data_IF_806892124061
#
_entry.id   IF_806892124061
#
_cell.length_a   1.000
_cell.length_b   1.000
_cell.length_c   1.000
_cell.angle_alpha   90.00
_cell.angle_beta   90.00
_cell.angle_gamma   90.00
#
_symmetry.space_group_name_H-M   'P 1'
#
loop_
_entity.id
_entity.type
_entity.pdbx_description
1 polymer ?
#
# COMPACT_ATOMS: atom_id res chain seq x y z
N UNK A 1 -49.07 -10.96 -20.61
CA UNK A 1 -48.24 -11.56 -19.22
C UNK A 1 -47.07 -12.61 -20.11
N UNK A 2 -47.41 -13.02 -21.13
CA UNK A 2 -46.84 -14.13 -21.33
C UNK A 2 -45.45 -13.61 -22.14
N UNK A 3 -45.36 -12.92 -23.02
CA UNK A 3 -44.10 -11.70 -23.14
C UNK A 3 -43.63 -11.26 -22.05
N UNK A 4 -43.95 -10.95 -21.22
CA UNK A 4 -43.34 -10.38 -20.21
C UNK A 4 -42.48 -11.22 -19.36
N UNK A 5 -43.28 -12.41 -19.31
CA UNK A 5 -42.22 -13.86 -18.52
C UNK A 5 -41.11 -14.13 -19.25
N UNK A 6 -41.53 -14.34 -20.24
CA UNK A 6 -40.49 -14.54 -21.40
C UNK A 6 -39.56 -13.71 -21.35
N UNK A 7 -39.22 -12.60 -21.35
CA UNK A 7 -38.00 -11.61 -21.37
C UNK A 7 -37.56 -11.21 -20.03
N UNK A 8 -38.10 -11.75 -18.89
CA UNK A 8 -37.96 -12.10 -17.58
C UNK A 8 -36.64 -12.89 -17.51
N UNK A 9 -36.91 -13.98 -18.13
CA UNK A 9 -36.27 -15.26 -17.86
C UNK A 9 -34.77 -15.03 -18.78
N UNK A 10 -34.40 -13.75 -19.33
CA UNK A 10 -33.34 -13.21 -20.08
C UNK A 10 -32.30 -12.83 -18.02
N UNK A 11 -33.15 -12.27 -17.57
CA UNK A 11 -32.34 -11.86 -15.91
C UNK A 11 -31.09 -12.70 -15.51
N UNK A 12 -31.87 -14.18 -15.73
CA UNK A 12 -30.91 -15.33 -15.06
C UNK A 12 -29.71 -15.68 -15.70
N UNK A 13 -29.06 -14.93 -16.95
CA UNK A 13 -28.13 -15.22 -17.76
C UNK A 13 -27.08 -13.77 -17.22
N UNK A 14 -27.19 -13.16 -16.39
CA UNK A 14 -26.89 -11.87 -15.79
C UNK A 14 -25.55 -12.71 -15.65
N UNK A 15 -24.42 -11.80 -15.56
CA UNK A 15 -23.63 -12.75 -14.92
C UNK A 15 -23.17 -11.62 -13.53
N UNK A 16 -23.88 -12.09 -12.28
CA UNK A 16 -23.75 -11.77 -11.12
C UNK A 16 -22.26 -11.75 -10.29
N UNK A 17 -21.40 -11.94 -10.44
CA UNK A 17 -19.65 -12.62 -10.19
C UNK A 17 -18.88 -11.74 -10.78
N UNK A 18 -19.35 -10.85 -12.08
CA UNK A 18 -17.58 -10.71 -12.72
C UNK A 18 -17.44 -9.42 -11.69
N UNK A 19 -16.03 -9.36 -11.69
CA UNK A 19 -15.45 -8.11 -11.26
C UNK A 19 -15.47 -6.88 -12.05
N UNK A 20 -16.11 -6.41 -11.37
CA UNK A 20 -16.23 -4.34 -11.67
C UNK A 20 -14.82 -4.12 -12.38
N UNK A 21 -14.51 -4.13 -13.37
CA UNK A 21 -13.21 -3.55 -14.23
C UNK A 21 -13.97 -1.74 -14.80
N UNK A 22 -13.86 -1.25 -13.77
CA UNK A 22 -13.95 0.35 -13.71
C UNK A 22 -13.20 0.70 -15.39
N UNK A 23 -12.24 0.46 -15.84
CA UNK A 23 -11.77 0.95 -17.21
C UNK A 23 -12.57 0.53 -18.29
N UNK A 24 -13.55 -0.75 -18.00
CA UNK A 24 -13.97 -1.28 -19.09
C UNK A 24 -15.58 -0.94 -19.23
N UNK A 25 -16.02 -0.43 -17.83
CA UNK A 25 -17.16 0.27 -17.61
C UNK A 25 -17.14 1.68 -18.47
N UNK A 26 -16.23 2.47 -17.85
CA UNK A 26 -15.93 4.21 -18.32
C UNK A 26 -15.32 4.62 -19.54
N UNK A 27 -14.59 3.39 -20.35
CA UNK A 27 -13.64 4.06 -21.33
C UNK A 27 -14.21 2.46 -22.39
N UNK A 28 -14.42 3.44 -23.83
CA UNK A 28 -15.12 2.97 -25.14
C UNK A 28 -14.04 1.89 -25.36
N UNK A 29 -14.73 0.20 -25.79
CA UNK A 29 -14.07 -0.70 -26.08
C UNK A 29 -13.14 -0.32 -27.58
N UNK A 30 -13.23 0.22 -27.89
CA UNK A 30 -11.97 0.92 -28.84
C UNK A 30 -11.35 1.86 -29.00
N UNK A 31 -11.50 2.49 -27.80
CA UNK A 31 -10.30 4.13 -27.79
C UNK A 31 -8.67 3.91 -28.06
N UNK A 32 -8.18 4.89 -29.01
CA UNK A 32 -6.82 4.91 -28.94
C UNK A 32 -6.23 4.33 -28.07
N UNK A 33 -6.40 5.07 -26.51
CA UNK A 33 -6.15 5.21 -25.06
C UNK A 33 -5.57 3.14 -24.82
N UNK A 34 -6.87 2.87 -25.27
CA UNK A 34 -6.89 0.84 -24.81
C UNK A 34 -5.75 0.13 -25.53
N UNK A 35 -5.39 1.09 -27.13
CA UNK A 35 -4.92 0.23 -28.15
C UNK A 35 -3.28 0.23 -27.43
N UNK A 36 -2.68 1.72 -27.33
CA UNK A 36 -1.71 2.50 -26.62
C UNK A 36 -1.34 1.12 -25.31
N UNK A 37 -2.31 1.31 -24.11
CA UNK A 37 -2.45 0.29 -23.22
C UNK A 37 -1.78 -1.21 -23.57
N UNK A 38 -2.35 -1.64 -24.30
CA UNK A 38 -2.42 -2.95 -24.96
C UNK A 38 -0.86 -2.88 -24.94
N UNK A 39 -0.25 -2.27 -25.75
CA UNK A 39 1.12 -2.06 -26.79
C UNK A 39 1.75 -2.24 -24.82
N UNK A 40 2.14 -1.12 -24.43
CA UNK A 40 2.41 -1.23 -23.04
C UNK A 40 2.54 -2.12 -22.26
N UNK A 41 1.41 -2.88 -21.97
CA UNK A 41 1.17 -3.92 -20.96
C UNK A 41 2.08 -5.17 -21.69
N UNK A 42 1.86 -5.41 -23.01
CA UNK A 42 2.66 -6.57 -24.14
C UNK A 42 4.30 -6.54 -24.15
N UNK A 43 4.73 -4.99 -24.12
CA UNK A 43 6.17 -5.24 -23.90
C UNK A 43 6.66 -4.26 -22.63
N UNK A 44 6.03 -4.34 -21.68
CA UNK A 44 6.65 -3.97 -20.45
C UNK A 44 6.22 -4.88 -18.81
N UNK A 45 6.13 -5.62 -19.06
CA UNK A 45 5.62 -6.79 -18.28
C UNK A 45 6.79 -7.19 -16.97
N UNK A 46 6.19 -6.79 -16.02
CA UNK A 46 6.34 -7.07 -14.91
C UNK A 46 6.59 -8.55 -14.18
N UNK A 47 7.09 -8.52 -12.90
CA UNK A 47 6.99 -10.15 -11.98
C UNK A 47 6.76 -9.61 -10.53
N UNK A 48 5.41 -8.86 -9.91
CA UNK A 48 5.75 -8.67 -8.71
C UNK A 48 5.44 -9.80 -7.46
N UNK A 49 6.38 -10.82 -7.78
CA UNK A 49 6.95 -11.93 -6.79
C UNK A 49 8.06 -12.00 -6.70
N UNK A 50 8.82 -11.17 -7.59
CA UNK A 50 10.52 -11.13 -7.52
C UNK A 50 11.10 -9.38 -7.95
N UNK A 51 10.65 -8.96 -8.55
CA UNK A 51 11.00 -7.56 -9.31
C UNK A 51 9.94 -6.37 -9.14
N UNK A 52 8.86 -6.16 -8.41
CA UNK A 52 8.31 -5.43 -8.31
C UNK A 52 8.87 -3.88 -7.78
N UNK A 53 7.89 -3.12 -9.18
CA UNK A 53 8.58 -1.58 -9.01
C UNK A 53 7.34 -1.10 -9.26
N UNK A 54 6.33 -0.09 -8.27
CA UNK A 54 5.02 0.76 -8.55
C UNK A 54 5.53 1.05 -9.90
N UNK A 55 6.73 2.15 -9.91
CA UNK A 55 7.10 3.24 -11.04
C UNK A 55 7.18 2.65 -12.30
N UNK A 56 7.13 0.92 -12.40
CA UNK A 56 7.21 0.42 -13.98
C UNK A 56 5.87 -0.58 -14.40
N UNK A 57 4.53 -0.65 -13.30
CA UNK A 57 3.64 -1.23 -13.60
C UNK A 57 2.72 -0.52 -14.31
N UNK A 58 2.14 -1.16 -15.60
CA UNK A 58 1.53 -0.90 -16.52
C UNK A 58 0.07 -1.11 -16.51
N UNK A 59 -0.04 -1.64 -15.47
CA UNK A 59 -1.46 -2.24 -14.63
C UNK A 59 -1.66 -1.54 -13.78
N UNK A 60 -3.16 -1.98 -12.85
CA UNK A 60 -3.59 -1.54 -11.75
C UNK A 60 -3.30 -2.52 -10.54
N UNK A 61 -2.30 -1.91 -9.90
CA UNK A 61 -1.69 -2.27 -8.87
C UNK A 61 -2.84 -2.39 -7.19
N UNK A 62 -2.92 -3.59 -6.83
CA UNK A 62 -3.42 -3.90 -5.11
C UNK A 62 -2.89 -3.18 -3.88
N UNK A 63 -2.88 -1.98 -3.29
CA UNK A 63 -2.11 -1.87 -2.27
C UNK A 63 -2.98 -1.36 -1.37
N UNK A 64 -2.45 -1.42 0.43
CA UNK A 64 -3.16 -0.94 1.08
C UNK A 64 -2.46 0.44 2.22
N UNK A 65 -2.95 1.84 1.52
CA UNK A 65 -2.07 2.82 2.35
C UNK A 65 -2.53 3.06 3.69
N UNK A 66 -1.40 3.73 4.56
CA UNK A 66 -2.25 3.72 6.20
C UNK A 66 -1.30 4.95 6.32
N UNK A 67 -1.53 5.90 6.66
CA UNK A 67 -1.20 7.63 6.79
C UNK A 67 -1.51 7.82 8.59
N UNK A 68 -0.39 7.84 9.09
CA UNK A 68 0.58 7.62 10.03
C UNK A 68 0.18 9.62 10.25
N UNK A 69 -0.18 9.99 11.58
CA UNK A 69 0.18 11.42 10.97
C UNK A 69 0.68 11.60 12.83
N UNK A 70 1.65 12.56 13.07
CA UNK A 70 2.15 13.12 14.50
C UNK A 70 1.37 13.90 15.31
N UNK A 71 1.54 13.86 16.44
CA UNK A 71 0.53 14.34 17.76
C UNK A 71 1.57 15.00 18.32
N UNK A 72 3.00 15.29 17.96
CA UNK A 72 3.77 16.51 18.56
C UNK A 72 4.58 16.97 17.26
N UNK A 73 5.09 17.63 17.13
CA UNK A 73 5.84 18.18 16.29
C UNK A 73 6.45 18.12 15.06
N UNK A 74 6.91 16.32 15.24
CA UNK A 74 7.57 15.58 14.38
C UNK A 74 7.84 14.22 14.44
N UNK A 75 7.34 13.53 13.35
CA UNK A 75 7.93 11.70 13.33
C UNK A 75 9.43 11.42 13.23
N UNK A 76 10.26 12.53 13.32
CA UNK A 76 11.44 11.94 13.02
C UNK A 76 12.22 12.30 14.55
N UNK A 77 11.54 11.02 15.52
CA UNK A 77 11.62 10.75 16.51
C UNK A 77 12.30 9.05 17.49
N UNK A 78 12.80 9.03 17.96
CA UNK A 78 13.53 7.38 17.73
C UNK A 78 12.11 6.88 18.62
N UNK A 79 11.60 7.32 19.43
CA UNK A 79 10.47 6.33 20.57
C UNK A 79 8.75 6.73 19.23
N UNK A 80 8.94 7.75 18.57
CA UNK A 80 7.63 7.77 17.57
C UNK A 80 8.14 6.67 16.28
N UNK A 81 9.15 6.60 15.73
CA UNK A 81 9.34 5.55 14.97
C UNK A 81 9.01 4.54 15.36
N UNK A 82 9.73 3.95 17.09
CA UNK A 82 8.96 2.52 17.61
C UNK A 82 7.62 2.42 17.30
N UNK A 83 6.43 3.42 17.78
CA UNK A 83 5.22 3.13 17.92
C UNK A 83 4.66 3.10 16.30
N UNK A 84 5.48 3.47 15.43
CA UNK A 84 4.78 3.05 13.73
C UNK A 84 6.07 1.98 13.35
N UNK A 85 6.74 1.72 13.68
CA UNK A 85 7.20 0.33 13.68
C UNK A 85 6.31 -0.60 14.56
N UNK A 86 5.60 -0.46 15.47
CA UNK A 86 5.08 -1.20 15.81
C UNK A 86 3.39 -1.56 15.26
N UNK A 87 3.17 -0.64 14.90
CA UNK A 87 1.62 -0.34 13.75
C UNK A 87 1.95 -1.34 12.29
N UNK A 88 3.21 -1.21 11.80
CA UNK A 88 3.40 -1.61 10.81
C UNK A 88 3.96 -3.16 10.82
N UNK A 89 4.30 -3.30 12.29
CA UNK A 89 4.88 -4.83 12.55
C UNK A 89 2.95 -5.79 12.77
N UNK A 90 1.97 -4.77 13.58
CA UNK A 90 0.88 -5.94 13.45
C UNK A 90 0.32 -5.69 12.15
N UNK A 91 0.39 -4.81 11.66
CA UNK A 91 -0.58 -5.15 9.75
C UNK A 91 0.66 -6.06 9.31
N UNK A 92 1.79 -6.50 9.12
CA UNK A 92 2.41 -7.33 8.61
C UNK A 92 2.21 -8.89 8.89
N UNK A 93 2.22 -8.96 10.47
CA UNK A 93 1.52 -10.49 11.05
C UNK A 93 -0.03 -10.82 11.17
N UNK A 94 -0.58 -9.73 10.07
CA UNK A 94 -2.49 -10.26 10.02
C UNK A 94 -2.20 -11.65 8.95
N UNK A 95 -2.76 -12.05 9.52
CA UNK A 95 -3.14 -13.43 8.66
C UNK A 95 -5.07 -13.93 8.23
N UNK A 96 -5.22 -14.42 7.13
CA UNK A 96 -6.45 -14.77 7.24
C UNK A 96 -6.48 -16.30 7.04
N UNK A 97 -7.39 -16.69 8.49
CA UNK A 97 -7.65 -18.47 8.23
C UNK A 97 -8.87 -18.47 7.03
N UNK A 98 -8.52 -19.49 6.82
CA UNK A 98 -9.39 -20.35 5.24
C UNK A 98 -9.91 -21.40 6.02
N UNK A 99 -11.00 -21.56 5.44
CA UNK A 99 -12.09 -22.65 5.52
C UNK A 99 -11.35 -24.32 5.74
N UNK A 100 -10.52 -23.97 4.44
CA UNK A 100 -9.13 -25.87 4.53
C UNK A 100 -8.50 -25.68 5.79
N UNK A 101 -8.38 -25.02 6.62
CA UNK A 101 -7.46 -24.68 7.78
C UNK A 101 -6.15 -24.24 7.61
N UNK A 102 -5.94 -23.75 5.90
CA UNK A 102 -4.73 -22.96 5.77
C UNK A 102 -4.70 -21.31 5.83
N UNK A 103 -3.78 -20.62 6.01
CA UNK A 103 -3.40 -19.12 6.54
C UNK A 103 -3.09 -18.36 5.27
N UNK A 104 -3.27 -17.69 5.20
CA UNK A 104 -2.93 -16.21 4.39
C UNK A 104 -2.11 -15.38 4.90
N UNK A 105 -0.73 -15.05 5.29
CA UNK A 105 -0.15 -14.13 6.02
C UNK A 105 -0.04 -12.94 5.15
N UNK A 106 0.74 -11.70 5.17
CA UNK A 106 1.02 -10.95 4.07
C UNK A 106 2.44 -10.93 3.00
N UNK A 107 3.46 -11.58 4.03
CA UNK A 107 4.56 -12.26 3.19
C UNK A 107 3.93 -13.28 2.10
N UNK A 108 2.61 -13.98 2.07
CA UNK A 108 2.44 -14.84 0.58
C UNK A 108 1.33 -13.93 -0.26
N UNK A 109 0.91 -12.84 0.34
CA UNK A 109 0.25 -11.45 -0.68
C UNK A 109 1.23 -10.47 -1.10
N UNK A 110 1.98 -10.30 -0.40
CA UNK A 110 2.79 -8.89 -0.95
C UNK A 110 3.94 -8.55 -1.92
N UNK A 111 3.80 -7.85 -2.39
CA UNK A 111 4.57 -7.31 -3.84
C UNK A 111 5.68 -7.59 -3.18
N UNK A 112 6.91 -8.33 -4.10
CA UNK A 112 8.59 -8.63 -3.47
C UNK A 112 9.45 -7.87 -4.60
N UNK A 113 10.37 -7.31 -4.29
CA UNK A 113 11.60 -7.07 -5.10
C UNK A 113 12.60 -8.05 -4.12
N UNK A 114 13.87 -8.48 -5.21
CA UNK A 114 14.56 -9.74 -4.73
C UNK A 114 14.11 -10.83 -3.99
N UNK A 115 12.85 -11.05 -3.71
CA UNK A 115 12.86 -12.47 -2.74
C UNK A 115 11.87 -12.01 -1.80
N UNK A 116 12.03 -10.35 -1.18
CA UNK A 116 11.32 -9.87 -0.08
C UNK A 116 10.64 -8.84 -0.19
N UNK A 117 9.47 -9.22 0.47
CA UNK A 117 8.01 -7.93 0.28
C UNK A 117 8.76 -6.53 0.36
N UNK A 118 8.44 -5.66 -0.49
CA UNK A 118 8.61 -4.22 -0.82
C UNK A 118 8.73 -3.65 0.63
N UNK A 119 9.57 -2.76 1.64
CA UNK A 119 8.91 -2.30 2.34
C UNK A 119 8.12 -0.89 2.74
N UNK A 120 7.16 -1.19 3.47
CA UNK A 120 6.03 -0.26 3.61
C UNK A 120 6.21 1.49 3.13
N UNK A 121 7.55 1.28 3.89
CA UNK A 121 8.33 2.74 3.93
C UNK A 121 9.80 2.74 3.73
N UNK A 122 10.41 3.07 2.93
CA UNK A 122 12.17 2.86 2.99
C UNK A 122 12.49 3.89 4.02
N UNK A 123 12.54 5.20 4.95
CA UNK A 123 12.83 5.52 5.86
C UNK A 123 12.74 5.06 7.15
N UNK A 124 11.55 4.09 7.38
CA UNK A 124 11.46 3.16 8.23
C UNK A 124 11.88 2.28 8.24
N UNK A 125 11.99 1.28 7.51
CA UNK A 125 13.15 -0.03 6.98
C UNK A 125 14.09 0.98 7.22
N UNK A 126 14.94 1.61 6.60
CA UNK A 126 16.38 2.02 6.63
C UNK A 126 16.52 2.09 8.82
N UNK A 127 15.79 3.31 9.44
CA UNK A 127 16.03 2.90 10.59
C UNK A 127 15.68 1.75 11.47
N UNK A 128 14.73 0.75 10.74
CA UNK A 128 14.74 -0.69 11.83
C UNK A 128 15.91 -1.73 11.20
N UNK A 129 16.59 -1.07 10.08
CA UNK A 129 17.80 -1.49 9.53
C UNK A 129 19.41 -1.07 10.62
N UNK A 130 19.59 0.39 11.13
CA UNK A 130 20.05 0.91 11.92
C UNK A 130 19.25 1.98 12.73
N UNK A 131 18.92 1.67 13.72
CA UNK A 131 18.64 2.30 15.16
C UNK A 131 19.35 3.28 15.52
N UNK A 132 20.33 3.22 15.34
CA UNK A 132 21.37 4.79 15.40
C UNK A 132 21.55 6.01 14.27
N UNK A 133 20.68 5.33 13.25
CA UNK A 133 20.36 6.83 12.43
C UNK A 133 20.18 7.80 12.64
N UNK A 134 20.74 8.59 12.29
CA UNK A 134 21.12 9.81 12.63
C UNK A 134 19.95 10.64 11.92
N UNK A 135 18.66 10.84 12.81
CA UNK A 135 17.08 11.17 12.39
C UNK A 135 17.19 12.61 11.91
N UNK A 136 18.37 13.75 12.47
CA UNK A 136 17.86 14.76 12.35
C UNK A 136 19.67 15.40 10.72
N UNK A 137 19.87 14.25 10.01
CA UNK A 137 20.61 14.51 8.99
C UNK A 137 19.66 13.96 7.78
N UNK A 138 18.10 13.53 8.49
CA UNK A 138 17.71 13.18 7.09
C UNK A 138 17.39 14.58 6.14
N UNK A 139 17.10 14.34 5.15
CA UNK A 139 17.05 15.08 4.11
C UNK A 139 16.08 15.06 2.89
N UNK A 140 15.37 16.43 2.50
CA UNK A 140 14.20 16.20 1.60
C UNK A 140 14.67 16.72 0.42
N UNK A 141 14.06 16.48 -0.95
CA UNK A 141 12.88 15.12 -0.77
C UNK A 141 13.76 14.20 -1.28
N UNK A 142 15.23 13.34 -0.95
CA UNK A 142 15.85 12.66 -1.02
C UNK A 142 16.93 12.34 -0.36
N UNK A 143 16.93 11.18 0.60
CA UNK A 143 18.12 11.06 1.58
C UNK A 143 19.16 10.35 1.11
N UNK A 144 20.08 10.28 1.35
CA UNK A 144 21.43 9.57 1.05
C UNK A 144 21.54 8.33 2.20
N UNK A 145 21.26 7.19 2.26
CA UNK A 145 21.74 6.05 2.90
C UNK A 145 22.84 5.01 2.95
N UNK A 146 24.24 5.01 2.85
CA UNK A 146 25.28 4.53 2.55
C UNK A 146 25.30 4.23 1.27
N UNK A 147 25.07 5.52 0.64
CA UNK A 147 25.17 5.43 -1.05
C UNK A 147 23.97 5.46 -1.83
N UNK A 148 22.91 4.93 -1.03
CA UNK A 148 21.48 4.41 -1.90
C UNK A 148 20.81 5.69 -1.65
N UNK A 149 19.98 6.16 -3.07
CA UNK A 149 19.60 7.83 -3.06
C UNK A 149 18.45 6.68 -2.80
N UNK A 150 17.37 7.78 -1.66
CA UNK A 150 15.91 6.99 -1.36
C UNK A 150 15.08 8.38 -1.49
N UNK A 151 14.06 8.28 -2.22
CA UNK A 151 13.18 9.30 -2.54
C UNK A 151 11.87 9.73 -1.53
N UNK A 152 11.45 10.58 -0.58
CA UNK A 152 11.05 10.70 0.48
C UNK A 152 8.98 11.12 -0.24
N UNK A 153 9.60 11.93 -1.44
CA UNK A 153 8.15 12.21 -2.30
C UNK A 153 7.42 11.35 -2.04
N UNK A 154 6.57 11.46 -1.46
CA UNK A 154 5.03 10.96 -1.63
C UNK A 154 5.04 9.78 -0.55
N UNK A 155 6.12 9.87 0.30
CA UNK A 155 6.44 8.75 1.77
C UNK A 155 6.11 9.36 3.05
N UNK A 156 6.33 10.65 2.98
CA UNK A 156 6.27 11.84 4.05
C UNK A 156 6.02 12.88 3.60
N UNK A 157 5.15 13.28 4.60
CA UNK A 157 4.35 14.77 4.54
C UNK A 157 4.17 15.82 5.46
N UNK A 158 3.81 17.35 5.26
CA UNK A 158 3.19 17.61 6.44
C UNK A 158 4.75 18.38 6.64
N UNK A 159 5.90 18.54 5.29
CA UNK A 159 7.45 18.54 6.07
C UNK A 159 7.88 20.48 6.17
N UNK A 160 8.69 20.54 7.05
CA UNK A 160 8.88 22.22 7.20
C UNK A 160 10.33 22.26 7.86
N UNK A 161 10.83 23.07 7.32
CA UNK A 161 12.18 23.34 7.58
C UNK A 161 11.95 23.98 10.03
N UNK A 162 12.60 23.20 10.69
CA UNK A 162 12.91 24.09 12.32
C UNK A 162 13.15 25.45 11.92
N UNK A 163 12.63 25.95 13.26
CA UNK A 163 13.15 27.84 13.42
C UNK A 163 14.48 27.93 12.98
N UNK A 164 14.55 29.35 12.61
CA UNK A 164 15.68 29.86 12.02
C UNK A 164 17.11 29.58 12.77
N UNK A 165 16.47 29.31 14.06
CA UNK A 165 18.19 29.95 14.99
C UNK A 165 18.61 28.55 15.72
N UNK A 166 18.65 27.81 14.92
CA UNK A 166 19.50 26.47 15.27
C UNK A 166 20.09 25.62 13.69
N UNK A 167 20.16 24.35 13.51
CA UNK A 167 20.24 23.50 12.56
C UNK A 167 19.11 23.36 11.93
N UNK A 168 18.59 23.80 10.47
CA UNK A 168 17.33 23.42 10.00
C UNK A 168 17.42 22.48 9.99
N UNK A 169 16.63 21.97 11.04
CA UNK A 169 16.39 20.36 10.76
C UNK A 169 14.76 20.12 9.97
N UNK A 170 15.07 19.07 9.44
CA UNK A 170 13.67 18.27 8.88
C UNK A 170 12.69 17.81 9.70
N UNK A 171 11.42 18.93 9.98
CA UNK A 171 10.59 18.24 10.32
C UNK A 171 9.25 17.46 9.63
N UNK A 172 8.84 16.28 10.19
CA UNK A 172 7.87 15.93 9.29
C UNK A 172 6.26 15.36 10.15
N UNK A 173 4.98 15.78 9.63
CA UNK A 173 4.34 15.61 9.92
C UNK A 173 3.02 14.10 9.94
N UNK A 174 3.67 13.96 8.80
CA UNK A 174 2.87 12.47 8.50
C UNK A 174 3.82 11.47 7.56
N UNK A 175 3.75 10.42 7.47
CA UNK A 175 4.50 9.17 6.84
C UNK A 175 3.39 8.27 6.71
N UNK A 176 3.29 8.29 5.36
CA UNK A 176 2.60 7.20 4.62
C UNK A 176 3.36 5.78 4.73
N UNK A 177 2.26 4.23 5.16
CA UNK A 177 2.72 3.12 5.02
C UNK A 177 2.38 2.52 3.84
N UNK A 178 2.75 1.93 3.04
CA UNK A 178 2.25 1.14 1.82
C UNK A 178 2.72 0.02 1.36
N UNK A 179 1.71 -1.19 1.58
CA UNK A 179 1.52 -2.35 1.26
C UNK A 179 1.09 -2.67 0.21
N UNK A 180 2.02 -2.89 -0.52
CA UNK A 180 1.59 -3.45 -2.44
C UNK A 180 1.20 -4.99 -2.16
N UNK A 181 0.41 -5.35 -2.89
CA UNK A 181 0.16 -6.65 -3.13
C UNK A 181 0.61 -7.22 -4.65
N UNK A 182 0.37 -8.46 -4.76
CA UNK A 182 0.73 -9.32 -5.75
C UNK A 182 -0.80 -9.29 -6.45
N UNK A 183 -0.43 -9.42 -7.92
CA UNK A 183 -1.66 -8.61 -9.26
C UNK A 183 -1.97 -9.24 -9.93
N UNK A 184 -0.88 -9.96 -10.09
CA UNK A 184 0.02 -10.36 -11.71
C UNK A 184 -0.56 -12.11 -12.27
N UNK A 185 -1.00 -12.32 -11.39
CA UNK A 185 -1.91 -14.08 -11.81
C UNK A 185 -3.34 -13.71 -10.75
N UNK A 186 -4.45 -14.97 -11.39
CA UNK A 186 -5.76 -14.71 -10.99
C UNK A 186 -5.63 -15.33 -9.76
N UNK A 187 -4.59 -16.18 -9.20
CA UNK A 187 -4.78 -16.88 -7.94
C UNK A 187 -4.42 -15.74 -7.27
N UNK A 188 -2.89 -15.62 -7.34
CA UNK A 188 -2.40 -14.06 -6.64
C UNK A 188 -3.06 -12.76 -6.17
N UNK A 189 -4.08 -12.78 -7.52
CA UNK A 189 -4.99 -11.26 -7.14
C UNK A 189 -5.86 -11.91 -5.94
N UNK A 190 -6.51 -12.96 -6.44
CA UNK A 190 -7.65 -13.60 -5.24
C UNK A 190 -6.99 -13.59 -4.08
N UNK A 191 -6.02 -13.96 -3.70
CA UNK A 191 -5.35 -14.02 -2.19
C UNK A 191 -5.26 -12.67 -2.05
N UNK A 192 -4.57 -11.89 -2.97
CA UNK A 192 -4.14 -10.32 -2.20
C UNK A 192 -6.01 -10.26 -1.89
N UNK A 193 -6.99 -9.97 -2.64
CA UNK A 193 -8.42 -9.33 -2.61
C UNK A 193 -8.70 -10.13 -1.20
N UNK A 194 -8.93 -11.42 -1.23
CA UNK A 194 -9.16 -11.86 0.51
C UNK A 194 -8.30 -11.31 1.51
N UNK A 195 -6.74 -11.58 1.91
CA UNK A 195 -6.02 -10.46 2.77
C UNK A 195 -6.70 -9.10 2.81
N UNK A 196 -6.98 -8.23 1.37
CA UNK A 196 -7.21 -6.68 1.71
C UNK A 196 -8.70 -6.60 2.24
N UNK A 197 -9.40 -7.56 1.99
CA UNK A 197 -10.67 -7.99 2.50
C UNK A 197 -10.88 -7.67 4.02
N UNK A 198 -10.21 -8.59 4.64
CA UNK A 198 -9.66 -8.45 6.11
C UNK A 198 -9.12 -7.75 6.87
N UNK A 199 -7.70 -7.14 6.30
CA UNK A 199 -7.35 -5.65 6.30
C UNK A 199 -8.60 -4.73 6.87
N UNK A 200 -9.35 -4.54 5.87
CA UNK A 200 -10.31 -3.85 5.95
C UNK A 200 -11.11 -3.62 6.90
N UNK A 201 -11.39 -5.07 7.57
CA UNK A 201 -12.54 -5.50 8.45
C UNK A 201 -12.11 -5.61 9.79
N UNK A 202 -10.49 -5.53 9.84
CA UNK A 202 -9.04 -5.23 10.66
C UNK A 202 -8.82 -4.23 11.34
N UNK A 203 -9.39 -2.68 10.37
CA UNK A 203 -8.21 -1.90 10.54
C UNK A 203 -9.25 -0.82 11.62
N UNK A 204 -10.11 -0.97 12.18
CA UNK A 204 -10.59 -0.54 13.24
C UNK A 204 -9.93 -1.16 14.86
N UNK A 205 -10.09 -2.41 14.84
CA UNK A 205 -9.40 -3.08 15.85
C UNK A 205 -8.03 -2.98 15.81
N UNK A 206 -7.42 -3.04 14.77
CA UNK A 206 -6.05 -2.23 14.80
C UNK A 206 -5.49 -0.74 15.40
N UNK A 207 -5.89 -0.07 14.46
CA UNK A 207 -5.98 1.27 15.22
C UNK A 207 -6.75 1.58 16.89
N UNK A 208 -7.52 0.38 17.11
CA UNK A 208 -7.98 0.57 18.89
C UNK A 208 -6.95 0.00 19.54
N UNK A 209 -5.90 -0.84 19.51
CA UNK A 209 -5.62 -2.00 19.69
C UNK A 209 -3.90 -0.70 20.31
N UNK A 210 -4.29 0.01 19.29
CA UNK A 210 -2.90 1.18 19.32
C UNK A 210 -3.25 1.86 19.94
N UNK A 211 -2.68 1.54 21.21
CA UNK A 211 -2.77 2.48 22.24
C UNK A 211 -1.55 3.67 22.00
N UNK A 212 -1.22 4.44 21.10
CA UNK A 212 -0.82 4.96 20.40
C UNK A 212 -0.67 6.63 21.16
N UNK A 213 0.41 7.04 22.03
CA UNK A 213 0.07 8.63 22.65
C UNK A 213 0.77 9.70 21.52
N UNK A 214 2.06 9.18 20.88
CA UNK A 214 2.08 10.57 19.80
C UNK A 214 2.14 10.28 18.47
N UNK A 215 1.27 9.47 18.11
CA UNK A 215 0.91 8.95 16.69
C UNK A 215 -0.40 8.69 16.37
N UNK A 216 -1.45 9.31 15.27
CA UNK A 216 -2.43 9.23 15.29
C UNK A 216 -2.51 8.54 13.83
N UNK A 217 -3.45 7.88 13.40
CA UNK A 217 -4.24 7.09 11.96
C UNK A 217 -5.10 7.22 11.66
N UNK A 218 -5.65 8.46 11.07
CA UNK A 218 -6.94 9.06 10.96
C UNK A 218 -7.67 7.77 10.20
N UNK A 219 -9.08 7.47 10.65
CA UNK A 219 -9.83 6.15 9.96
C UNK A 219 -9.87 6.62 8.55
N UNK A 220 -9.67 7.00 7.74
CA UNK A 220 -10.08 6.71 6.33
C UNK A 220 -8.75 6.35 5.44
N UNK A 221 -9.45 4.86 5.37
CA UNK A 221 -8.16 3.92 4.65
C UNK A 221 -8.16 4.43 3.02
N UNK A 222 -7.40 4.50 2.39
CA UNK A 222 -7.82 4.89 0.98
C UNK A 222 -7.11 3.78 0.45
N UNK A 223 -7.82 3.26 -0.69
CA UNK A 223 -7.88 2.15 -1.30
C UNK A 223 -7.22 2.89 -2.80
#
# INVERSE_FOLDING_TARGET
MLLTATLGTGLRSLPSNTEENLEEQYTPMGSPAKAEWRFVQGHFTTNDSYGFSNSRKSTGVNFVSTLVVSSTASLLQQEILEEISTLDTVVQYLYVAKENGTQIGYDGVCAKYQGACVPSNALLSAWRMNKDLDLTNITFPVFNLSGQLNYLVGTIGGTFLGKRTGRNQLLVKAMRLLYYLKTEDVKDNELSHMWLIHFLNQSTNIEKSLASKKIQVPGGWVL
#
